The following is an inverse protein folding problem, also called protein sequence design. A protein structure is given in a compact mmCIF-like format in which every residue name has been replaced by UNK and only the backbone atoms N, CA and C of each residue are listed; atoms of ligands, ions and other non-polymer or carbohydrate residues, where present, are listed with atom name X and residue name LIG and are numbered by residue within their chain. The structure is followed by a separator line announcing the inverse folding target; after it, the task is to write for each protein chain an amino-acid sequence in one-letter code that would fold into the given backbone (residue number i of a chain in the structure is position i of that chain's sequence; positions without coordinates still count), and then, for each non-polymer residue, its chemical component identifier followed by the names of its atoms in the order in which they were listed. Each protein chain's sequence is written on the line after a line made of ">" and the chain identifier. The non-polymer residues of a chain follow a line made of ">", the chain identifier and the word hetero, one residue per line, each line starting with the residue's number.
data_IF_635905155047
#
_entry.id   IF_635905155047
#
_cell.length_a   1.000
_cell.length_b   1.000
_cell.length_c   1.000
_cell.angle_alpha   90.00
_cell.angle_beta   90.00
_cell.angle_gamma   90.00
#
_symmetry.space_group_name_H-M   'P 1'
#
loop_
_entity.id
_entity.type
_entity.pdbx_description
1 polymer ?
#
# COMPACT_ATOMS: atom_id res chain seq x y z
N UNK A 1 16.86 11.31 -3.97
CA UNK A 1 16.07 12.57 -3.24
C UNK A 1 14.87 13.21 -4.22
N UNK A 2 13.36 11.79 -3.81
CA UNK A 2 12.56 12.68 -4.84
C UNK A 2 12.28 14.16 -4.14
N UNK A 3 11.81 14.84 -4.98
CA UNK A 3 11.59 16.18 -4.94
C UNK A 3 9.82 15.96 -4.11
N UNK A 4 10.04 16.40 -2.51
CA UNK A 4 9.22 16.43 -2.03
C UNK A 4 7.76 17.14 -2.59
N UNK A 5 6.98 16.91 -3.23
CA UNK A 5 5.74 17.81 -3.55
C UNK A 5 5.46 18.67 -1.75
N UNK A 6 5.42 19.46 -2.40
CA UNK A 6 5.55 20.58 -1.21
C UNK A 6 3.95 20.51 -0.71
N UNK A 7 2.86 19.91 -1.23
CA UNK A 7 1.67 19.74 -1.19
C UNK A 7 1.36 18.56 -0.47
N UNK A 8 2.30 17.63 -0.13
CA UNK A 8 2.15 16.03 0.39
C UNK A 8 2.29 16.18 1.37
N UNK A 9 0.57 16.15 2.09
CA UNK A 9 0.10 16.06 3.48
C UNK A 9 1.63 15.13 4.23
N UNK A 10 1.45 15.11 5.17
CA UNK A 10 2.48 14.43 6.45
C UNK A 10 1.92 12.95 6.59
N UNK A 11 0.45 12.20 6.70
CA UNK A 11 0.36 11.28 6.37
C UNK A 11 0.86 10.56 4.93
N UNK A 12 1.18 11.07 3.56
CA UNK A 12 1.11 10.86 2.19
C UNK A 12 2.74 10.73 2.28
N UNK A 13 3.27 11.04 2.66
CA UNK A 13 5.19 11.13 2.56
C UNK A 13 5.78 9.70 3.20
N UNK A 14 6.05 9.07 2.57
CA UNK A 14 7.11 7.54 2.73
C UNK A 14 8.00 8.13 3.37
N UNK A 15 8.18 7.06 4.64
CA UNK A 15 9.45 7.66 5.63
C UNK A 15 10.23 6.18 6.28
N UNK A 16 11.29 6.27 5.86
CA UNK A 16 12.45 5.41 6.36
C UNK A 16 12.44 5.74 8.44
N UNK A 17 11.53 4.59 9.08
CA UNK A 17 11.59 4.66 9.92
C UNK A 17 12.77 3.07 10.86
N UNK A 18 13.72 3.94 12.04
CA UNK A 18 14.54 2.84 12.56
C UNK A 18 13.37 1.86 13.04
N UNK A 19 13.81 0.60 12.88
CA UNK A 19 13.28 -0.69 14.11
C UNK A 19 12.98 -0.54 15.17
N UNK A 20 14.50 0.38 15.62
CA UNK A 20 13.84 0.30 17.12
C UNK A 20 13.28 0.94 17.69
N UNK A 21 12.40 2.29 16.49
CA UNK A 21 11.24 3.18 17.35
C UNK A 21 10.14 2.31 17.23
N UNK A 22 9.84 1.06 17.05
CA UNK A 22 8.52 0.23 17.59
C UNK A 22 8.64 -0.71 18.66
N UNK A 23 8.03 -0.45 19.25
CA UNK A 23 7.55 -1.24 20.83
C UNK A 23 6.56 -2.08 20.55
N UNK A 24 6.28 -3.00 21.98
CA UNK A 24 5.01 -3.74 22.11
C UNK A 24 4.62 -4.64 20.60
N UNK A 25 5.79 -5.63 19.59
CA UNK A 25 5.72 -6.15 18.83
C UNK A 25 4.92 -7.22 19.47
N UNK A 26 3.63 -7.78 18.78
CA UNK A 26 2.61 -8.65 18.99
C UNK A 26 2.53 -9.46 17.66
N UNK A 27 2.10 -10.08 17.17
CA UNK A 27 2.01 -10.74 15.85
C UNK A 27 0.46 -11.01 15.77
N UNK A 28 -0.01 -10.73 14.94
CA UNK A 28 -1.38 -10.54 14.41
C UNK A 28 -2.02 -12.09 13.23
N UNK A 29 -1.22 -12.10 12.56
CA UNK A 29 -1.76 -12.66 11.46
C UNK A 29 -0.30 -13.54 10.35
N UNK A 30 -0.28 -14.48 9.82
CA UNK A 30 0.65 -15.01 8.98
C UNK A 30 -0.21 -15.59 7.66
N UNK A 31 0.27 -15.23 6.57
CA UNK A 31 -0.60 -15.65 5.13
C UNK A 31 0.95 -16.56 4.39
N UNK A 32 -0.01 -16.50 2.68
CA UNK A 32 1.23 -16.87 1.90
C UNK A 32 2.73 -15.84 1.84
N UNK A 33 2.39 -14.32 1.64
CA UNK A 33 3.14 -13.02 1.37
C UNK A 33 3.78 -12.69 2.65
N UNK A 34 3.70 -13.45 3.73
CA UNK A 34 4.12 -12.45 4.80
C UNK A 34 3.55 -12.75 6.28
N UNK A 35 3.69 -11.81 7.65
CA UNK A 35 2.99 -11.72 8.40
C UNK A 35 2.50 -10.47 9.01
N UNK A 36 1.55 -9.95 9.52
CA UNK A 36 1.34 -8.87 9.99
C UNK A 36 1.45 -8.84 11.67
N UNK A 37 2.10 -7.71 12.34
CA UNK A 37 2.68 -7.53 13.38
C UNK A 37 1.71 -5.80 14.02
N UNK A 38 0.97 -6.17 15.15
CA UNK A 38 0.77 -5.08 15.89
C UNK A 38 2.16 -4.52 16.42
N UNK A 39 2.34 -3.08 16.70
CA UNK A 39 3.72 -2.29 17.56
C UNK A 39 3.41 -1.07 17.71
N UNK A 40 3.93 -0.60 18.75
CA UNK A 40 3.96 0.90 19.50
C UNK A 40 4.58 1.59 18.38
N UNK A 41 4.82 2.66 17.89
CA UNK A 41 5.76 3.34 17.12
C UNK A 41 5.91 4.89 18.24
N UNK A 42 6.80 4.61 18.39
CA UNK A 42 7.57 5.65 19.76
C UNK A 42 7.84 7.22 19.26
N UNK A 43 8.84 7.47 18.39
CA UNK A 43 8.71 8.51 17.31
C UNK A 43 7.55 9.00 16.73
N UNK A 44 6.21 8.69 16.86
CA UNK A 44 5.20 9.04 15.58
C UNK A 44 5.44 10.53 16.08
N UNK A 45 5.47 11.20 14.69
CA UNK A 45 5.23 12.55 14.37
C UNK A 45 4.05 13.37 14.76
N UNK A 46 3.91 14.27 15.82
CA UNK A 46 2.68 15.00 16.43
C UNK A 46 1.70 15.19 15.32
N UNK A 47 1.76 15.58 14.05
CA UNK A 47 0.68 15.45 13.20
C UNK A 47 -0.09 14.44 12.66
N UNK A 48 0.63 12.84 12.60
CA UNK A 48 0.40 11.67 12.39
C UNK A 48 -0.42 11.27 13.78
N UNK A 49 -0.07 11.53 15.10
CA UNK A 49 -0.69 11.18 15.91
C UNK A 49 -1.89 12.11 16.35
N UNK A 50 -1.98 13.33 16.17
CA UNK A 50 -3.24 14.37 15.93
C UNK A 50 -4.24 13.48 15.06
N UNK A 51 -4.16 13.52 13.84
CA UNK A 51 -5.02 12.26 12.88
C UNK A 51 -5.39 11.25 13.79
N UNK A 52 -4.30 10.44 13.56
CA UNK A 52 -5.06 8.68 13.88
C UNK A 52 -5.00 8.68 15.59
N UNK A 53 -5.04 9.79 16.46
CA UNK A 53 -4.94 9.74 17.75
C UNK A 53 -4.45 8.31 18.55
N UNK A 54 -3.61 7.55 17.87
CA UNK A 54 -3.11 6.37 17.82
C UNK A 54 -1.49 6.44 17.90
N UNK A 55 -0.96 5.71 18.15
CA UNK A 55 0.25 5.40 18.01
C UNK A 55 0.39 3.68 17.31
N UNK A 56 -0.32 3.00 17.80
CA UNK A 56 -0.48 1.63 17.23
C UNK A 56 -0.34 1.55 15.63
N UNK A 57 0.58 0.92 14.96
CA UNK A 57 0.36 0.68 13.50
C UNK A 57 0.61 -0.70 13.45
N UNK A 58 0.28 -1.43 12.09
CA UNK A 58 0.85 -2.56 11.62
C UNK A 58 1.95 -2.33 10.71
N UNK A 59 2.77 -3.71 11.14
CA UNK A 59 4.20 -4.25 9.92
C UNK A 59 3.37 -5.35 9.11
N UNK A 60 3.61 -5.29 8.47
CA UNK A 60 4.01 -6.52 7.49
C UNK A 60 5.31 -7.01 7.58
N UNK A 61 5.65 -7.34 7.72
CA UNK A 61 7.16 -8.63 7.75
C UNK A 61 7.40 -9.66 6.45
N UNK A 62 7.80 -9.16 5.37
CA UNK A 62 7.57 -9.69 3.98
C UNK A 62 8.29 -11.02 4.26
N UNK A 63 8.18 -12.60 3.42
CA UNK A 63 8.64 -13.71 3.61
C UNK A 63 9.95 -13.61 2.38
N UNK A 64 11.14 -13.93 3.67
CA UNK A 64 12.46 -14.14 2.04
C UNK A 64 13.26 -12.47 2.46
N UNK A 65 12.84 -11.63 2.94
CA UNK A 65 13.23 -10.05 2.89
C UNK A 65 14.51 -9.95 3.47
N UNK A 66 15.26 -11.05 3.87
CA UNK A 66 16.45 -11.02 3.59
C UNK A 66 17.55 -10.94 2.47
N UNK A 67 16.38 -11.07 1.38
CA UNK A 67 17.26 -11.17 0.00
C UNK A 67 16.31 -9.88 -0.65
N UNK A 68 16.12 -8.71 -0.51
CA UNK A 68 15.53 -7.55 -0.72
C UNK A 68 15.71 -8.44 -2.71
N UNK A 69 14.58 -8.92 -3.74
CA UNK A 69 14.62 -8.69 -4.59
C UNK A 69 13.75 -8.28 -5.84
N UNK A 70 13.95 -8.22 -7.00
CA UNK A 70 13.72 -7.44 -8.23
C UNK A 70 12.40 -7.33 -8.23
N UNK A 71 11.71 -7.96 -7.29
CA UNK A 71 10.07 -8.46 -7.88
C UNK A 71 9.23 -7.02 -6.64
N UNK A 72 10.39 -7.22 -5.27
CA UNK A 72 9.71 -6.51 -4.17
C UNK A 72 10.02 -4.82 -4.41
N UNK A 73 11.37 -4.76 -5.18
CA UNK A 73 11.86 -3.08 -5.71
C UNK A 73 10.52 -2.45 -6.46
N UNK A 74 10.08 -3.69 -7.56
CA UNK A 74 9.32 -3.67 -8.64
C UNK A 74 7.85 -2.81 -7.86
N UNK A 75 7.50 -3.87 -7.10
CA UNK A 75 6.12 -3.66 -6.23
C UNK A 75 6.38 -1.69 -5.35
N UNK A 76 7.54 -1.81 -4.93
CA UNK A 76 7.69 -0.87 -4.16
C UNK A 76 7.36 0.30 -5.04
N UNK A 77 8.36 0.43 -6.27
CA UNK A 77 8.28 1.34 -7.40
C UNK A 77 6.33 2.16 -7.93
N UNK A 78 6.14 0.62 -7.93
CA UNK A 78 4.41 0.43 -8.44
C UNK A 78 3.89 1.43 -7.75
N UNK A 79 3.81 0.91 -6.32
CA UNK A 79 3.03 1.58 -4.92
C UNK A 79 3.29 3.25 -5.37
N UNK A 80 4.60 3.51 -5.34
CA UNK A 80 4.73 5.14 -4.78
C UNK A 80 4.52 5.86 -6.09
N UNK A 81 4.29 5.37 -7.59
CA UNK A 81 3.90 5.61 -8.73
C UNK A 81 2.65 5.32 -8.95
N UNK A 82 1.57 4.61 -8.84
CA UNK A 82 0.38 4.44 -8.67
C UNK A 82 -0.17 5.83 -7.65
N UNK A 83 0.07 5.67 -6.53
CA UNK A 83 -0.33 6.64 -5.32
C UNK A 83 -0.05 8.28 -6.08
N UNK A 84 0.76 8.49 -6.29
CA UNK A 84 1.17 9.79 -7.16
C UNK A 84 0.39 9.90 -8.61
N UNK A 85 -0.78 9.69 -9.05
CA UNK A 85 -1.69 9.22 -10.04
C UNK A 85 -0.52 9.73 -11.67
N UNK A 86 0.83 9.22 -11.54
CA UNK A 86 1.42 9.25 -12.74
C UNK A 86 1.27 8.54 -13.75
N UNK A 87 0.05 7.90 -14.38
CA UNK A 87 -0.25 7.53 -15.28
C UNK A 87 0.08 5.65 -15.06
N UNK A 88 -0.52 5.67 -14.08
CA UNK A 88 -0.29 4.11 -13.98
C UNK A 88 -2.20 3.73 -13.41
N UNK A 89 -2.11 2.33 -13.29
CA UNK A 89 -3.79 1.24 -13.51
C UNK A 89 -3.35 0.69 -12.51
N UNK A 90 -4.35 0.50 -11.60
CA UNK A 90 -3.86 -0.10 -10.89
C UNK A 90 -4.41 -1.82 -10.62
N UNK A 91 -5.64 -1.97 -12.03
CA UNK A 91 -5.57 -3.75 -12.46
C UNK A 91 -6.38 -4.74 -11.36
N UNK A 92 -6.36 -4.52 -10.09
CA UNK A 92 -7.32 -5.16 -9.65
C UNK A 92 -8.48 -4.19 -8.48
N UNK A 93 -8.97 -3.89 -9.19
CA UNK A 93 -10.07 -2.91 -8.16
C UNK A 93 -11.31 -3.80 -7.97
N UNK A 94 -11.39 -3.53 -6.61
CA UNK A 94 -12.28 -4.38 -6.20
C UNK A 94 -12.87 -4.06 -4.55
N UNK A 95 -14.22 -4.60 -4.25
CA UNK A 95 -14.52 -3.97 -2.62
C UNK A 95 -13.29 -4.23 -1.46
N UNK A 96 -12.82 -5.07 -1.64
CA UNK A 96 -11.65 -5.88 -0.85
C UNK A 96 -10.26 -4.77 -0.65
N UNK A 97 -9.98 -3.85 -1.87
CA UNK A 97 -9.34 -3.31 -2.14
C UNK A 97 -9.55 -1.58 -1.28
N UNK A 98 -10.28 -1.77 -1.01
CA UNK A 98 -10.69 -0.27 -0.51
C UNK A 98 -10.72 -0.40 1.14
N UNK A 99 -9.92 0.53 1.63
CA UNK A 99 -10.14 0.53 3.21
C UNK A 99 -10.97 1.39 3.76
N UNK A 100 -11.81 1.76 4.36
CA UNK A 100 -12.40 2.76 4.77
C UNK A 100 -11.83 2.73 6.20
N UNK A 101 -11.48 3.86 6.39
CA UNK A 101 -10.74 4.61 7.73
C UNK A 101 -11.04 5.38 8.60
N UNK A 102 -11.71 5.24 9.43
CA UNK A 102 -12.36 6.37 10.33
C UNK A 102 -11.06 7.52 11.30
N UNK A 103 -11.39 8.78 10.98
CA UNK A 103 -10.67 9.10 12.00
C UNK A 103 -11.83 9.76 12.68
N UNK A 104 -10.34 10.39 14.07
CA UNK A 104 -11.24 10.66 15.23
C UNK A 104 -12.03 11.99 15.06
N UNK A 105 -12.04 12.54 14.34
CA UNK A 105 -13.17 13.87 14.22
C UNK A 105 -15.04 12.98 13.93
N UNK A 106 -15.20 12.23 13.30
CA UNK A 106 -15.78 10.95 12.93
C UNK A 106 -16.28 10.81 11.36
N UNK A 107 -14.97 11.59 10.73
CA UNK A 107 -15.09 11.67 9.32
C UNK A 107 -14.28 10.18 8.71
N UNK A 108 -15.12 9.33 7.31
CA UNK A 108 -14.44 8.43 7.07
C UNK A 108 -13.48 8.85 5.67
N UNK A 109 -12.73 8.47 5.29
CA UNK A 109 -11.81 8.37 4.10
C UNK A 109 -11.91 6.97 3.67
N UNK A 110 -11.57 6.91 1.95
CA UNK A 110 -11.30 5.60 1.63
C UNK A 110 -9.75 5.88 0.79
N UNK A 111 -9.39 4.67 1.37
CA UNK A 111 -7.91 4.55 0.56
C UNK A 111 -7.98 3.45 -0.18
N UNK A 112 -7.15 3.51 -1.45
CA UNK A 112 -7.11 2.36 -2.58
C UNK A 112 -5.79 1.09 -1.52
N UNK A 113 -5.75 0.28 -1.18
CA UNK A 113 -4.91 -0.83 -0.83
C UNK A 113 -4.51 -2.17 -2.24
N UNK A 114 -3.31 -2.40 -1.63
CA UNK A 114 -3.04 -3.28 -2.80
C UNK A 114 -2.78 -3.08 -4.18
N UNK A 115 -1.62 -2.40 -4.21
CA UNK A 115 -0.85 -1.67 -5.91
C UNK A 115 -0.14 -2.88 -6.04
N UNK A 116 0.10 -4.00 -5.82
CA UNK A 116 0.66 -5.08 -6.39
C UNK A 116 0.63 -5.08 -7.81
N UNK A 117 -0.79 -5.52 -8.34
CA UNK A 117 -1.05 -5.26 -9.50
C UNK A 117 -0.81 -3.76 -10.65
N UNK A 118 -0.53 -2.98 -9.88
CA UNK A 118 -0.27 -1.34 -10.64
C UNK A 118 0.58 -1.63 -11.65
N UNK A 119 -0.06 -1.08 -12.81
CA UNK A 119 1.27 -0.53 -13.65
C UNK A 119 0.89 0.09 -14.47
N UNK A 120 2.10 1.22 -15.53
CA UNK A 120 1.83 2.19 -16.17
C UNK A 120 0.64 1.70 -17.51
N UNK A 121 -0.07 2.97 -17.83
CA UNK A 121 -1.20 2.92 -18.53
C UNK A 121 -0.56 2.44 -20.31
N UNK A 122 0.49 2.97 -20.36
CA UNK A 122 1.08 2.24 -21.83
C UNK A 122 1.43 0.54 -21.50
N UNK A 123 1.33 0.03 -20.29
CA UNK A 123 1.58 -1.74 -20.47
C UNK A 123 0.53 -2.53 -20.77
N UNK A 124 -0.68 -1.84 -20.46
CA UNK A 124 -2.37 -2.24 -20.72
C UNK A 124 -1.91 -3.17 -22.11
N UNK A 125 -1.38 -2.84 -22.60
CA UNK A 125 -1.60 -3.55 -24.28
C UNK A 125 -0.87 -4.56 -24.00
N UNK A 126 0.25 -4.97 -23.07
CA UNK A 126 1.18 -5.94 -23.18
C UNK A 126 0.93 -7.48 -22.15
N UNK A 127 0.07 -6.73 -20.93
CA UNK A 127 -0.34 -8.03 -19.65
C UNK A 127 -1.67 -8.37 -20.22
N UNK A 128 -1.56 -10.00 -19.57
CA UNK A 128 -3.01 -10.33 -20.00
C UNK A 128 -4.24 -10.45 -18.81
N UNK A 129 -4.78 -11.57 -18.27
CA UNK A 129 -5.78 -11.04 -17.44
C UNK A 129 -5.37 -11.33 -16.34
N UNK A 130 -6.05 -9.65 -15.47
CA UNK A 130 -5.38 -9.37 -14.16
C UNK A 130 -6.98 -9.23 -13.58
N UNK A 131 -7.20 -8.84 -12.27
CA UNK A 131 -8.54 -8.24 -11.82
C UNK A 131 -9.17 -9.61 -11.23
N UNK A 132 -10.21 -9.33 -10.17
CA UNK A 132 -11.07 -10.39 -9.44
C UNK A 132 -12.49 -10.71 -10.52
N UNK A 133 -12.76 -11.55 -10.24
CA UNK A 133 -13.92 -11.88 -11.08
C UNK A 133 -15.14 -11.41 -9.26
N UNK A 134 -15.97 -10.87 -9.74
CA UNK A 134 -17.00 -10.29 -10.93
C UNK A 134 -16.67 -8.66 -11.63
N UNK A 135 -15.54 -8.27 -10.86
CA UNK A 135 -14.97 -6.98 -11.44
C UNK A 135 -13.92 -6.42 -12.32
N UNK A 136 -13.75 -8.01 -13.39
CA UNK A 136 -12.88 -7.67 -14.48
C UNK A 136 -13.56 -7.18 -15.82
N UNK A 137 -13.32 -6.03 -16.57
CA UNK A 137 -13.91 -5.77 -17.17
C UNK A 137 -13.87 -6.34 -18.45
N UNK A 138 -14.51 -6.64 -19.39
CA UNK A 138 -15.08 -7.78 -20.10
C UNK A 138 -13.68 -7.81 -21.71
N UNK A 139 -13.08 -6.20 -21.72
CA UNK A 139 -12.12 -6.57 -22.99
C UNK A 139 -10.87 -7.19 -22.07
N UNK A 140 -10.40 -7.12 -20.85
CA UNK A 140 -9.55 -7.80 -20.21
C UNK A 140 -9.58 -9.28 -20.41
N UNK A 141 -11.33 -9.83 -20.83
CA UNK A 141 -10.90 -11.53 -20.86
C UNK A 141 -10.94 -11.63 -21.70
N UNK A 142 -11.67 -10.61 -22.83
CA UNK A 142 -11.92 -11.56 -24.41
C UNK A 142 -10.13 -11.12 -24.97
N UNK A 143 -8.91 -10.33 -24.20
CA UNK A 143 -7.20 -10.73 -25.12
C UNK A 143 -7.12 -11.79 -24.94
N UNK A 144 -7.46 -12.67 -23.76
CA UNK A 144 -6.57 -13.85 -23.36
C UNK A 144 -7.58 -15.35 -24.62
N UNK A 145 -7.70 -15.11 -25.25
CA UNK A 145 -8.29 -16.04 -26.14
C UNK A 145 -7.56 -15.65 -27.65
#
# INVERSE_FOLDING_TARGET
>A
MSQLDENAREWEIWRWIDYDEFKNIEKLAEGGFGSIWKVKWTDMPEKLFGFYKSNQVALKKLKKSQQINSEFLEELMVNFHCRDNKGFIHRDLHPGNFMITEVHDGSNFIRLEDLGLCRPVNEILLSGNFGVLPFIAPEVIVKSQ
#
